data_IF_292427574627
#
_entry.id   IF_292427574627
#
_cell.length_a   1.000
_cell.length_b   1.000
_cell.length_c   1.000
_cell.angle_alpha   90.00
_cell.angle_beta   90.00
_cell.angle_gamma   90.00
#
_symmetry.space_group_name_H-M   'P 1'
#
loop_
_entity.id
_entity.type
_entity.pdbx_description
1 polymer ?
#
# COMPACT_ATOMS: atom_id res chain seq x y z
N UNK A 1 -13.06 23.72 -1.49
CA UNK A 1 -12.97 22.56 -1.17
C UNK A 1 -11.71 22.54 0.04
N UNK A 2 -11.50 22.12 0.94
CA UNK A 2 -10.17 22.13 1.62
C UNK A 2 -9.48 20.47 1.04
N UNK A 3 -8.19 20.51 1.31
CA UNK A 3 -7.23 19.44 0.54
C UNK A 3 -6.77 19.08 2.01
N UNK A 4 -7.17 17.65 1.64
CA UNK A 4 -6.77 16.62 3.21
C UNK A 4 -5.32 16.56 3.47
N UNK A 5 -4.73 16.46 4.61
CA UNK A 5 -3.65 16.52 5.11
C UNK A 5 -2.66 17.81 4.86
N UNK A 6 -3.27 18.99 4.55
CA UNK A 6 -2.32 20.28 3.72
C UNK A 6 -1.59 20.62 5.07
N UNK A 7 -1.75 20.64 6.23
CA UNK A 7 -1.18 21.35 7.72
C UNK A 7 -0.26 20.28 8.23
N UNK A 8 -0.12 18.95 7.60
CA UNK A 8 0.73 18.07 7.88
C UNK A 8 2.29 18.35 7.44
N UNK A 9 3.18 17.99 7.99
CA UNK A 9 4.63 18.04 7.22
C UNK A 9 4.76 16.74 7.61
N UNK A 10 6.42 16.46 7.42
CA UNK A 10 7.27 15.31 7.43
C UNK A 10 7.39 14.80 8.60
N UNK A 11 7.82 15.88 9.77
CA UNK A 11 7.99 16.31 10.89
C UNK A 11 6.93 14.81 11.59
N UNK A 12 6.07 15.59 11.58
CA UNK A 12 5.11 15.27 12.30
C UNK A 12 4.52 13.98 11.52
N UNK A 13 4.42 13.18 10.17
CA UNK A 13 3.56 11.98 9.57
C UNK A 13 4.93 11.28 9.94
N UNK A 14 6.11 11.32 9.87
CA UNK A 14 6.99 10.61 10.21
C UNK A 14 7.07 10.10 11.61
N UNK A 15 6.69 11.06 12.44
CA UNK A 15 6.58 10.50 14.02
C UNK A 15 5.25 9.91 14.32
N UNK A 16 4.37 9.27 13.34
CA UNK A 16 3.25 8.60 13.62
C UNK A 16 3.38 7.42 14.47
N UNK A 17 2.73 6.82 15.06
CA UNK A 17 3.16 5.75 15.61
C UNK A 17 2.52 4.01 14.83
N UNK A 18 3.25 3.72 14.38
CA UNK A 18 3.02 2.12 13.70
C UNK A 18 2.80 1.05 14.18
N UNK A 19 2.40 1.02 15.68
CA UNK A 19 2.80 -0.04 16.96
C UNK A 19 3.57 0.18 17.98
N UNK A 20 4.17 -0.60 18.67
CA UNK A 20 5.32 -0.70 20.21
C UNK A 20 5.78 -0.27 19.20
N UNK A 21 6.93 0.82 19.76
CA UNK A 21 8.25 1.12 19.27
C UNK A 21 8.46 1.55 17.71
N UNK A 22 8.05 1.58 16.77
CA UNK A 22 8.01 1.88 15.54
C UNK A 22 7.05 2.94 14.98
N UNK A 23 7.72 4.04 14.11
CA UNK A 23 7.07 4.75 13.78
C UNK A 23 6.90 4.96 11.88
N UNK A 24 6.36 5.79 11.26
CA UNK A 24 5.98 5.28 10.10
C UNK A 24 7.60 5.63 9.29
N UNK A 25 8.37 6.85 9.80
CA UNK A 25 9.90 7.34 9.36
C UNK A 25 10.54 5.92 9.05
N UNK A 26 10.25 4.87 10.01
CA UNK A 26 11.06 3.71 9.72
C UNK A 26 10.86 2.41 8.44
N UNK A 27 9.55 2.53 8.19
CA UNK A 27 8.91 2.03 7.00
C UNK A 27 8.91 2.19 5.90
N UNK A 28 9.89 4.02 5.96
CA UNK A 28 10.46 4.02 4.30
C UNK A 28 12.00 3.84 4.26
N UNK A 29 12.62 4.22 2.71
CA UNK A 29 14.22 3.70 3.05
C UNK A 29 14.47 5.37 2.84
N UNK A 30 15.15 5.82 4.10
CA UNK A 30 15.64 7.24 3.95
C UNK A 30 16.99 7.48 3.24
N UNK A 31 17.75 6.03 3.22
CA UNK A 31 18.99 6.00 2.21
C UNK A 31 18.30 6.84 0.81
N UNK A 32 17.42 6.66 0.16
CA UNK A 32 17.15 7.36 -1.13
C UNK A 32 16.59 8.81 -1.08
N UNK A 33 16.78 9.06 -0.04
CA UNK A 33 15.77 10.45 0.46
C UNK A 33 14.79 10.26 0.61
N UNK A 34 14.18 11.64 1.77
CA UNK A 34 13.01 11.83 2.45
C UNK A 34 12.20 11.86 1.54
N UNK A 35 10.52 10.96 2.13
CA UNK A 35 9.55 11.03 1.43
C UNK A 35 9.23 12.34 1.20
N UNK A 36 8.66 12.74 -0.29
CA UNK A 36 7.67 13.95 -0.97
C UNK A 36 7.00 14.06 -0.94
N UNK A 37 6.55 15.52 0.23
CA UNK A 37 5.00 15.68 -0.07
C UNK A 37 4.40 15.87 -1.34
N UNK A 38 3.27 15.30 -1.81
CA UNK A 38 2.68 14.87 -3.08
C UNK A 38 1.27 15.34 -2.98
N UNK A 39 1.03 16.02 -3.51
CA UNK A 39 -0.51 16.45 -4.15
C UNK A 39 -1.56 15.53 -4.88
N UNK A 40 -2.01 14.81 -4.26
CA UNK A 40 -2.92 13.83 -5.01
C UNK A 40 -3.71 14.18 -5.51
N UNK A 41 -4.47 15.09 -6.68
CA UNK A 41 -6.00 15.29 -7.00
C UNK A 41 -7.22 14.35 -6.76
N UNK A 42 -8.36 14.89 -6.36
CA UNK A 42 -9.23 14.58 -6.73
C UNK A 42 -9.67 13.79 -8.19
N UNK A 43 -10.14 12.85 -8.24
CA UNK A 43 -10.02 11.82 -9.33
C UNK A 43 -8.58 10.64 -9.56
N UNK A 44 -7.81 11.00 -8.59
CA UNK A 44 -6.86 10.32 -8.63
C UNK A 44 -7.04 8.65 -8.73
N UNK A 45 -6.45 7.81 -8.75
CA UNK A 45 -6.94 6.21 -8.70
C UNK A 45 -5.71 5.83 -8.41
N UNK A 46 -6.37 4.72 -6.85
CA UNK A 46 -4.83 4.36 -6.07
C UNK A 46 -5.05 2.76 -5.59
N UNK A 47 -4.48 1.72 -5.43
CA UNK A 47 -4.54 0.05 -5.20
C UNK A 47 -3.98 -0.07 -3.94
N UNK A 48 -4.36 -0.86 -3.38
CA UNK A 48 -3.64 -1.98 -2.53
C UNK A 48 -4.13 -3.40 -2.89
N UNK A 49 -3.17 -4.25 -2.15
CA UNK A 49 -3.64 -5.79 -2.07
C UNK A 49 -4.41 -5.84 -0.57
N UNK A 50 -5.57 -6.49 -0.75
CA UNK A 50 -6.25 -7.02 0.46
C UNK A 50 -6.36 -8.41 1.00
N UNK A 51 -6.63 -8.76 2.15
CA UNK A 51 -6.89 -10.30 2.48
C UNK A 51 -8.03 -10.42 2.27
N UNK A 52 -9.57 -9.41 1.94
CA UNK A 52 -11.12 -9.76 2.06
C UNK A 52 -11.42 -8.45 0.91
N UNK A 53 -12.91 -8.60 0.90
CA UNK A 53 -13.33 -7.31 -0.34
C UNK A 53 -14.05 -6.84 0.59
N UNK A 54 -13.94 -5.93 1.52
CA UNK A 54 -14.43 -4.86 1.85
C UNK A 54 -13.47 -3.89 2.25
N UNK A 55 -14.12 -2.85 2.43
CA UNK A 55 -13.49 -1.44 2.98
C UNK A 55 -12.85 -1.39 4.41
N UNK A 56 -13.62 -2.00 5.09
CA UNK A 56 -13.49 -1.98 6.63
C UNK A 56 -13.72 -2.93 7.22
N UNK A 57 -13.56 -3.26 8.45
CA UNK A 57 -14.89 -4.28 9.63
C UNK A 57 -15.93 -3.50 9.73
N UNK A 58 -17.44 -3.89 9.35
CA UNK A 58 -18.57 -3.59 9.63
C UNK A 58 -18.76 -2.85 10.81
N UNK A 59 -19.26 -2.13 11.90
CA UNK A 59 -20.14 -1.05 10.26
C UNK A 59 -19.32 0.22 9.62
N UNK A 60 -19.60 0.20 8.62
CA UNK A 60 -18.95 1.43 7.57
C UNK A 60 -19.19 2.72 7.45
N UNK A 61 -18.98 3.65 7.89
CA UNK A 61 -19.48 4.95 7.38
C UNK A 61 -18.59 5.91 7.13
N UNK A 62 -18.86 6.91 6.75
CA UNK A 62 -18.06 7.72 6.10
C UNK A 62 -16.90 8.29 6.53
N UNK A 63 -16.47 8.18 8.12
CA UNK A 63 -15.57 8.49 8.98
C UNK A 63 -14.61 7.34 9.33
N UNK A 64 -14.74 5.68 8.60
CA UNK A 64 -14.43 4.95 8.68
C UNK A 64 -12.74 5.09 8.18
N UNK A 65 -11.46 4.78 8.99
CA UNK A 65 -10.66 4.67 8.82
C UNK A 65 -9.85 3.81 7.63
N UNK A 66 -9.23 4.19 6.70
CA UNK A 66 -8.56 3.06 5.49
C UNK A 66 -7.70 2.94 5.95
N UNK A 67 -7.13 1.98 5.70
CA UNK A 67 -5.43 1.64 6.03
C UNK A 67 -4.45 3.41 4.76
N UNK A 68 -3.29 3.68 5.59
CA UNK A 68 -2.62 5.00 5.15
C UNK A 68 -1.79 4.42 3.75
N UNK A 69 -1.82 2.88 3.39
CA UNK A 69 -0.36 2.38 2.97
C UNK A 69 -1.63 2.51 1.29
N UNK A 70 -0.80 2.69 0.47
CA UNK A 70 -1.82 2.85 -1.28
C UNK A 70 -0.53 2.80 -2.17
N UNK A 71 -0.75 2.18 -3.19
CA UNK A 71 0.21 2.33 -4.69
C UNK A 71 -0.50 3.18 -5.97
N UNK A 72 -0.11 4.21 -6.80
CA UNK A 72 -0.84 4.70 -8.08
C UNK A 72 -1.37 3.69 -8.67
N UNK A 73 -2.37 3.64 -9.09
CA UNK A 73 -2.65 2.94 -10.60
C UNK A 73 -2.68 3.78 -11.95
N UNK A 74 -2.20 4.50 -11.80
CA UNK A 74 -1.64 5.32 -13.14
C UNK A 74 -0.01 5.12 -12.52
N UNK A 75 0.76 5.30 -13.83
CA UNK A 75 2.63 5.78 -13.90
C UNK A 75 1.95 7.04 -13.05
N UNK A 76 3.34 6.94 -11.74
CA UNK A 76 3.60 8.20 -10.82
C UNK A 76 4.58 8.44 -10.39
N UNK A 77 5.93 9.68 -10.58
CA UNK A 77 7.03 9.58 -11.20
C UNK A 77 8.01 8.89 -11.40
N UNK A 78 8.72 7.76 -10.35
CA UNK A 78 9.48 6.69 -11.44
C UNK A 78 8.89 5.46 -10.68
N UNK A 79 7.36 5.58 -10.34
CA UNK A 79 6.54 4.21 -9.98
C UNK A 79 5.77 3.98 -11.96
N UNK A 80 5.74 2.89 -12.07
CA UNK A 80 5.20 2.34 -13.27
C UNK A 80 3.52 2.15 -12.96
N UNK A 81 3.06 2.28 -11.96
CA UNK A 81 1.59 1.95 -11.65
C UNK A 81 0.97 0.52 -11.70
N UNK A 82 -0.44 -0.06 -11.82
CA UNK A 82 -0.85 -1.31 -11.69
C UNK A 82 -0.44 -1.71 -12.68
N UNK A 83 -0.65 -1.35 -14.21
CA UNK A 83 -0.46 -2.21 -15.47
C UNK A 83 0.97 -2.76 -15.55
N UNK A 84 1.96 -1.93 -15.30
CA UNK A 84 3.19 -1.81 -15.67
C UNK A 84 3.83 -3.27 -14.81
N UNK A 85 3.40 -3.35 -13.23
CA UNK A 85 3.28 -4.31 -12.21
C UNK A 85 2.69 -5.40 -12.89
N UNK A 86 1.57 -5.65 -13.18
CA UNK A 86 0.82 -6.71 -13.60
C UNK A 86 1.86 -7.49 -14.79
N UNK A 87 2.33 -6.55 -15.93
CA UNK A 87 2.99 -6.78 -16.89
C UNK A 87 4.24 -7.88 -16.76
N UNK A 88 5.10 -7.16 -15.34
CA UNK A 88 6.47 -6.95 -15.05
C UNK A 88 5.90 -8.63 -14.00
N UNK A 89 5.07 -8.92 -13.65
CA UNK A 89 4.50 -10.01 -12.73
C UNK A 89 4.53 -10.98 -13.86
N UNK A 90 3.71 -11.02 -14.78
CA UNK A 90 3.21 -11.82 -16.10
C UNK A 90 4.73 -12.11 -17.05
N UNK A 91 5.65 -11.58 -17.12
CA UNK A 91 6.91 -11.51 -17.67
C UNK A 91 7.95 -12.35 -17.43
N UNK A 92 8.05 -11.95 -15.42
CA UNK A 92 8.33 -13.12 -14.59
C UNK A 92 7.83 -14.54 -14.45
N UNK A 93 6.78 -14.73 -14.90
CA UNK A 93 6.37 -15.99 -14.21
C UNK A 93 6.04 -16.01 -12.97
N UNK A 94 5.67 -14.71 -12.56
CA UNK A 94 5.14 -14.58 -10.93
C UNK A 94 3.96 -14.30 -11.08
N UNK A 95 3.33 -14.65 -9.61
CA UNK A 95 1.65 -14.40 -9.94
C UNK A 95 1.20 -12.65 -8.92
N UNK A 96 0.44 -12.00 -9.32
CA UNK A 96 0.12 -10.95 -8.82
C UNK A 96 0.19 -10.77 -7.31
N UNK A 97 0.23 -12.03 -6.54
CA UNK A 97 0.14 -12.14 -5.12
C UNK A 97 1.67 -12.03 -4.50
N UNK A 98 2.55 -12.95 -5.52
CA UNK A 98 3.79 -12.89 -5.00
C UNK A 98 4.65 -11.87 -5.18
N UNK A 99 3.87 -10.85 -6.37
CA UNK A 99 4.95 -9.66 -7.05
C UNK A 99 4.21 -8.44 -5.98
N UNK A 100 3.11 -8.74 -5.95
CA UNK A 100 2.48 -7.58 -4.49
C UNK A 100 3.37 -7.83 -3.31
N UNK A 101 3.64 -8.32 -2.92
CA UNK A 101 4.22 -8.91 -1.45
C UNK A 101 5.56 -8.19 -1.73
N UNK A 102 6.56 -8.28 -2.77
CA UNK A 102 7.56 -7.91 -2.67
C UNK A 102 7.75 -6.17 -3.30
N UNK A 103 6.98 -6.10 -3.83
CA UNK A 103 6.50 -4.65 -4.74
C UNK A 103 5.65 -3.58 -3.26
N UNK A 104 5.05 -4.04 -2.74
CA UNK A 104 4.55 -3.08 -1.33
C UNK A 104 4.85 -3.62 0.18
N UNK A 105 6.00 -4.90 0.00
CA UNK A 105 6.29 -5.33 1.76
C UNK A 105 5.15 -5.97 2.46
N UNK A 106 4.60 -6.47 1.84
CA UNK A 106 3.34 -7.40 2.51
C UNK A 106 3.73 -8.58 2.89
N UNK A 107 3.66 -8.47 4.43
CA UNK A 107 4.21 -10.46 5.37
C UNK A 107 3.60 -11.11 4.99
N UNK A 108 3.92 -12.29 4.46
CA UNK A 108 2.54 -13.21 4.76
C UNK A 108 2.00 -13.47 5.59
N UNK A 109 2.31 -13.67 7.09
CA UNK A 109 1.10 -13.42 8.28
C UNK A 109 0.04 -12.54 7.97
N UNK A 110 0.44 -11.26 7.63
CA UNK A 110 -0.37 -9.99 7.74
C UNK A 110 -1.43 -10.01 6.75
N UNK A 111 -1.50 -10.63 5.33
CA UNK A 111 -2.48 -10.84 4.87
C UNK A 111 -2.27 -12.03 3.23
N UNK A 112 -3.09 -12.58 2.94
CA UNK A 112 -3.59 -13.66 2.07
C UNK A 112 -3.44 -12.69 0.53
N UNK A 113 -3.67 -11.10 0.44
CA UNK A 113 -3.65 -10.89 -0.87
C UNK A 113 -4.64 -11.25 -1.80
N UNK A 114 -6.02 -12.11 -1.61
CA UNK A 114 -6.58 -12.50 -2.63
C UNK A 114 -7.31 -11.71 -3.25
N UNK A 115 -7.36 -10.26 -2.91
CA UNK A 115 -8.03 -9.17 -3.64
C UNK A 115 -6.88 -7.96 -4.26
N UNK A 116 -7.06 -7.33 -5.24
CA UNK A 116 -7.03 -6.04 -5.21
C UNK A 116 -8.15 -5.27 -5.28
N UNK A 117 -7.71 -4.04 -4.28
CA UNK A 117 -8.69 -2.95 -4.35
C UNK A 117 -8.45 -1.80 -4.60
N UNK A 118 -9.24 -1.60 -5.04
CA UNK A 118 -9.04 0.39 -6.54
C UNK A 118 -9.71 1.01 -6.21
N UNK A 119 -9.27 2.25 -5.70
CA UNK A 119 -10.18 3.28 -4.93
C UNK A 119 -9.92 4.55 -5.97
N UNK A 120 -10.98 5.61 -6.02
CA UNK A 120 -10.93 6.78 -6.67
C UNK A 120 -10.72 8.00 -5.65
N UNK A 121 -10.15 8.90 -5.11
CA UNK A 121 -9.87 9.61 -4.86
C UNK A 121 -11.16 10.77 -4.72
N UNK A 122 -12.03 11.00 -3.51
CA UNK A 122 -13.43 12.49 -3.72
C UNK A 122 -13.08 13.41 -3.87
N UNK A 123 -11.82 14.03 -2.83
CA UNK A 123 -11.17 15.08 -2.38
C UNK A 123 -9.61 15.18 -3.15
N UNK A 124 -8.98 15.92 -3.12
CA UNK A 124 -7.69 16.08 -3.21
C UNK A 124 -6.34 16.01 -2.07
N UNK A 125 -5.67 15.36 -2.15
CA UNK A 125 -5.09 15.01 -0.59
C UNK A 125 -3.84 15.12 -0.78
N UNK A 126 -2.66 15.87 0.38
CA UNK A 126 -1.37 15.48 0.12
C UNK A 126 -1.03 14.26 1.19
N UNK A 127 -0.20 13.41 0.03
CA UNK A 127 0.60 11.57 0.64
C UNK A 127 1.95 12.21 0.72
N UNK A 128 2.73 11.02 1.42
CA UNK A 128 3.92 11.14 1.19
C UNK A 128 4.51 9.96 0.32
N UNK A 129 5.22 10.40 -0.65
CA UNK A 129 5.80 9.54 -1.84
C UNK A 129 7.16 8.75 -1.28
N UNK A 130 7.43 7.87 -1.47
CA UNK A 130 9.18 7.38 -1.14
C UNK A 130 8.87 5.68 -1.24
N UNK A 131 10.44 5.13 -1.67
CA UNK A 131 10.90 4.02 -1.20
C UNK A 131 10.54 3.72 0.25
N UNK A 132 10.32 1.76 -0.14
CA UNK A 132 10.26 1.56 1.15
C UNK A 132 11.17 1.02 1.46
N UNK A 133 11.48 0.58 2.94
CA UNK A 133 12.06 -0.74 3.64
C UNK A 133 12.17 -2.07 3.57
N UNK A 134 13.17 -2.47 2.60
CA UNK A 134 13.12 -3.95 2.92
C UNK A 134 12.68 -4.41 4.43
N UNK A 135 11.80 -5.60 4.62
CA UNK A 135 11.59 -6.72 5.75
C UNK A 135 12.14 -8.05 5.75
N UNK A 136 11.40 -8.37 6.58
CA UNK A 136 11.44 -10.03 6.85
C UNK A 136 10.17 -10.56 6.44
N UNK A 137 10.00 -11.53 5.48
CA UNK A 137 9.00 -11.87 4.94
C UNK A 137 7.75 -12.66 5.98
N UNK A 138 8.12 -12.60 6.49
CA UNK A 138 6.85 -13.57 7.93
C UNK A 138 7.75 -12.81 9.33
N UNK A 139 7.26 -12.55 10.00
CA UNK A 139 7.48 -12.60 11.68
C UNK A 139 8.00 -13.53 12.44
N UNK A 140 8.73 -13.76 12.95
CA UNK A 140 8.82 -15.45 13.60
C UNK A 140 8.22 -15.73 14.53
N UNK A 141 8.02 -17.51 14.16
CA UNK A 141 7.41 -17.94 14.52
C UNK A 141 5.24 -17.46 14.52
N UNK A 142 5.25 -16.80 13.39
CA UNK A 142 3.77 -16.64 13.02
C UNK A 142 3.47 -17.34 11.69
N UNK A 143 2.67 -17.86 11.70
CA UNK A 143 1.98 -19.06 10.49
C UNK A 143 1.76 -17.84 9.07
N UNK A 144 1.68 -18.53 8.04
CA UNK A 144 1.66 -17.49 6.75
C UNK A 144 0.14 -17.99 6.61
N UNK A 145 -0.60 -16.61 5.90
CA UNK A 145 -1.86 -16.54 5.40
C UNK A 145 -2.13 -16.87 3.76
N UNK A 146 -1.04 -17.10 3.13
CA UNK A 146 -0.62 -17.47 1.91
C UNK A 146 -1.33 -18.68 1.32
N UNK A 147 -2.12 -18.03 -0.14
CA UNK A 147 -2.74 -19.37 -0.71
C UNK A 147 -1.36 -20.20 -1.27
N UNK A 148 -1.27 -21.04 -0.91
CA UNK A 148 -0.49 -22.03 -1.27
C UNK A 148 -0.47 -22.59 -3.21
N UNK A 149 -1.79 -22.79 -3.01
CA UNK A 149 -2.22 -23.26 -4.60
C UNK A 149 -1.79 -21.81 -5.68
N UNK A 150 -2.34 -20.85 -5.23
CA UNK A 150 -2.38 -19.93 -6.01
C UNK A 150 -1.20 -19.06 -6.31
N UNK A 151 -0.45 -18.94 -5.08
CA UNK A 151 0.92 -18.31 -5.00
C UNK A 151 2.23 -19.51 -4.57
N UNK A 152 2.99 -19.05 -5.49
CA UNK A 152 4.37 -19.90 -4.86
C UNK A 152 5.38 -18.61 -4.52
N UNK A 153 6.25 -19.11 -3.45
CA UNK A 153 6.89 -18.23 -2.85
C UNK A 153 8.03 -18.49 -3.72
N UNK A 154 9.04 -17.19 -3.76
CA UNK A 154 9.79 -16.66 -4.04
C UNK A 154 11.09 -17.20 -3.03
N UNK A 155 12.69 -17.45 -3.70
CA UNK A 155 13.29 -18.36 -2.54
C UNK A 155 13.75 -17.72 -1.47
N UNK A 156 13.75 -16.14 -1.52
CA UNK A 156 14.05 -15.01 0.07
C UNK A 156 13.71 -15.30 0.77
N UNK A 157 13.84 -15.08 1.92
CA UNK A 157 13.32 -14.91 3.62
C UNK A 157 13.40 -13.22 3.52
N UNK A 158 13.30 -12.55 3.01
CA UNK A 158 12.98 -11.08 2.87
C UNK A 158 12.12 -10.37 1.92
N UNK A 159 11.37 -9.32 2.11
CA UNK A 159 11.16 -8.79 0.88
C UNK A 159 12.02 -7.60 0.81
N UNK A 160 12.01 -7.44 -0.30
CA UNK A 160 13.57 -6.30 -0.80
C UNK A 160 13.90 -5.35 -0.45
N UNK A 161 12.45 -4.49 -0.30
CA UNK A 161 12.20 -3.29 -0.62
C UNK A 161 12.19 -2.69 -1.64
N UNK A 162 12.16 -1.18 -1.68
CA UNK A 162 12.97 -0.53 -2.92
C UNK A 162 11.93 -0.27 -3.97
N UNK A 163 10.73 -0.40 -3.64
CA UNK A 163 9.54 -0.12 -4.63
C UNK A 163 9.04 1.10 -3.83
N UNK A 164 8.25 1.84 -4.52
CA UNK A 164 7.49 3.37 -4.02
C UNK A 164 6.23 2.66 -3.65
N UNK A 165 5.61 3.55 -2.50
CA UNK A 165 4.40 3.72 -1.97
C UNK A 165 3.90 4.98 -1.54
N UNK A 166 2.51 5.39 -1.58
CA UNK A 166 2.25 6.61 -0.60
C UNK A 166 1.74 6.43 0.47
N UNK A 167 2.04 6.99 1.89
CA UNK A 167 1.52 7.08 3.07
C UNK A 167 0.68 8.18 3.17
N UNK A 168 -0.82 7.69 3.30
CA UNK A 168 -2.14 9.22 3.30
C UNK A 168 -2.60 8.94 4.84
N UNK A 169 -2.05 9.25 5.71
CA UNK A 169 -2.92 9.63 7.07
C UNK A 169 -4.05 10.19 6.83
N UNK A 170 -5.04 10.09 8.20
CA UNK A 170 -6.06 10.30 8.16
C UNK A 170 -7.05 10.03 6.32
N UNK A 171 -7.01 8.90 5.78
CA UNK A 171 -7.93 8.86 4.82
C UNK A 171 -9.26 8.07 5.53
N UNK A 172 -10.06 8.46 5.13
CA UNK A 172 -11.42 7.72 5.35
C UNK A 172 -11.95 7.26 4.20
N UNK A 173 -13.39 6.25 4.30
CA UNK A 173 -14.47 6.28 3.09
C UNK A 173 -14.76 7.28 2.85
N UNK A 174 -15.18 8.24 3.38
CA UNK A 174 -15.76 9.61 2.91
C UNK A 174 -15.27 10.28 1.75
N UNK A 175 -13.79 9.83 1.73
CA UNK A 175 -13.10 10.31 1.23
C UNK A 175 -12.37 9.99 -0.42
N UNK A 176 -13.16 8.90 -0.70
CA UNK A 176 -13.28 7.95 -1.86
C UNK A 176 -14.13 8.39 -2.50
N UNK A 177 -14.78 8.29 -3.72
CA UNK A 177 -15.80 8.14 -4.59
C UNK A 177 -16.58 6.89 -5.14
N UNK A 178 -15.33 6.22 -5.51
CA UNK A 178 -15.56 4.53 -5.72
C UNK A 178 -14.75 3.67 -5.42
N UNK A 179 -14.79 2.92 -5.33
CA UNK A 179 -14.52 1.87 -4.91
C UNK A 179 -14.47 0.43 -5.67
N UNK A 180 -13.29 -0.27 -6.28
CA UNK A 180 -13.34 -1.42 -7.15
C UNK A 180 -12.86 -3.00 -6.37
N UNK A 181 -13.21 -3.96 -6.23
CA UNK A 181 -12.21 -5.32 -5.48
C UNK A 181 -12.10 -5.94 -6.39
N UNK A 182 -11.15 -6.41 -7.10
CA UNK A 182 -10.50 -7.82 -7.91
C UNK A 182 -10.31 -8.78 -7.22
N UNK A 183 -11.16 -10.08 -7.59
CA UNK A 183 -9.82 -11.42 -7.23
C UNK A 183 -8.82 -11.32 -7.94
N UNK A 184 -7.64 -12.14 -6.86
CA UNK A 184 -6.33 -12.38 -7.81
C UNK A 184 -5.89 -13.67 -7.49
N UNK A 185 -5.93 -14.58 -8.77
CA UNK A 185 -6.25 -15.78 -8.93
C UNK A 185 -4.56 -16.26 -9.00
#
# INVERSE_FOLDING_TARGET
MSILNSELDWSHVGSISTGPGTVVSDAFNISYGLPTKELLPAGTALYKFNGFSSLARPPITDDTPLSPWWSPVQPFRHDGGLQQRMLVAKLNGVSMREWGRLTSVIKENWSSLDHLLEIVLKVPVYAWFGGFKGMSRIDNGMPSKRNITLEQKGRGSNLPGGATQFYIPNLTVGHISSHNFSALK
#
